data_IF_163548760841
#
_entry.id   IF_163548760841
#
_cell.length_a   1.000
_cell.length_b   1.000
_cell.length_c   1.000
_cell.angle_alpha   90.00
_cell.angle_beta   90.00
_cell.angle_gamma   90.00
#
_symmetry.space_group_name_H-M   'P 1'
#
loop_
_entity.id
_entity.type
_entity.pdbx_description
1 polymer ?
#
# COMPACT_ATOMS: atom_id res chain seq x y z
N UNK A 1 3.73 -30.99 7.27
CA UNK A 1 3.48 -29.11 8.10
C UNK A 1 2.65 -28.91 6.61
N UNK A 2 1.49 -28.52 7.82
CA UNK A 2 0.07 -27.85 6.93
C UNK A 2 0.51 -25.98 6.50
N UNK A 3 0.61 -25.74 5.77
CA UNK A 3 0.57 -24.24 5.59
C UNK A 3 -0.29 -23.99 5.86
N UNK A 4 0.05 -22.40 6.60
CA UNK A 4 -0.65 -21.59 7.44
C UNK A 4 -0.66 -20.50 7.43
N UNK A 5 -1.27 -19.60 7.31
CA UNK A 5 -1.15 -18.15 6.91
C UNK A 5 -1.41 -17.61 8.19
N UNK A 6 -0.55 -16.25 8.61
CA UNK A 6 -0.36 -15.23 9.84
C UNK A 6 -1.95 -14.31 9.24
N UNK A 7 -2.34 -14.25 10.84
CA UNK A 7 -3.46 -12.94 10.21
C UNK A 7 -3.03 -11.67 9.28
N UNK A 8 -2.15 -11.35 9.76
CA UNK A 8 -1.56 -10.34 8.76
C UNK A 8 -1.38 -10.85 7.02
N UNK A 9 -1.11 -11.53 7.43
CA UNK A 9 -1.21 -12.63 5.90
C UNK A 9 -2.73 -12.58 5.19
N UNK A 10 -3.50 -13.39 6.01
CA UNK A 10 -4.94 -13.17 5.49
C UNK A 10 -5.44 -12.09 5.61
N UNK A 11 -5.01 -11.25 6.29
CA UNK A 11 -5.69 -9.52 6.11
C UNK A 11 -5.50 -9.16 4.68
N UNK A 12 -4.29 -9.20 4.53
CA UNK A 12 -3.51 -8.91 2.96
C UNK A 12 -4.64 -9.60 1.48
N UNK A 13 -5.04 -10.73 1.60
CA UNK A 13 -5.64 -11.68 0.76
C UNK A 13 -6.94 -11.72 0.98
N UNK A 14 -7.52 -11.01 2.21
CA UNK A 14 -8.98 -10.69 2.58
C UNK A 14 -9.19 -10.04 3.33
N UNK A 15 -9.16 -9.17 2.79
CA UNK A 15 -9.10 -7.60 3.88
C UNK A 15 -10.61 -7.55 4.37
N UNK A 16 -11.77 -8.73 4.07
CA UNK A 16 -13.00 -8.56 4.32
C UNK A 16 -13.06 -9.61 5.64
N UNK A 17 -12.45 -10.29 6.06
CA UNK A 17 -11.78 -10.85 6.99
C UNK A 17 -11.45 -10.23 8.19
N UNK A 18 -10.58 -9.16 7.53
CA UNK A 18 -10.45 -8.61 9.22
C UNK A 18 -12.00 -7.72 10.19
N UNK A 19 -11.42 -8.04 11.39
CA UNK A 19 -12.28 -7.61 12.26
C UNK A 19 -13.29 -6.38 12.35
N UNK A 20 -12.27 -5.28 11.68
CA UNK A 20 -12.17 -3.95 11.75
C UNK A 20 -13.27 -3.66 9.78
N UNK A 21 -13.39 -4.69 9.37
CA UNK A 21 -13.80 -4.29 8.08
C UNK A 21 -15.40 -3.97 7.96
N UNK A 22 -16.23 -3.10 8.41
CA UNK A 22 -17.50 -2.37 8.43
C UNK A 22 -17.92 -2.71 6.87
N UNK A 23 -19.67 -3.13 7.37
CA UNK A 23 -20.61 -2.95 6.20
C UNK A 23 -20.68 -2.70 5.14
N UNK A 24 -19.91 -1.00 5.88
CA UNK A 24 -19.76 -0.46 4.19
C UNK A 24 -18.57 -0.60 3.83
N UNK A 25 -17.77 -1.00 3.96
CA UNK A 25 -16.43 -1.32 3.71
C UNK A 25 -16.86 -3.03 2.59
N UNK A 26 -18.09 -3.27 2.78
CA UNK A 26 -18.46 -4.90 2.08
C UNK A 26 -19.24 -4.24 0.85
N UNK A 27 -20.21 -3.23 0.94
CA UNK A 27 -20.66 -2.42 -0.10
C UNK A 27 -20.01 -1.55 -1.06
N UNK A 28 -18.86 -1.28 -0.75
CA UNK A 28 -17.79 -0.78 -1.82
C UNK A 28 -16.81 -2.03 -2.21
N UNK A 29 -17.06 -3.35 -1.92
CA UNK A 29 -15.88 -4.28 -2.26
C UNK A 29 -16.50 -4.35 -3.45
N UNK A 30 -15.18 -4.41 -4.57
CA UNK A 30 -15.86 -4.77 -5.99
C UNK A 30 -16.15 -6.97 -6.23
N UNK A 31 -17.12 -6.63 -6.67
CA UNK A 31 -17.64 -8.07 -6.92
C UNK A 31 -16.39 -9.08 -6.89
N UNK A 32 -16.44 -9.91 -6.69
CA UNK A 32 -15.31 -11.30 -6.69
C UNK A 32 -14.56 -11.40 -7.90
N UNK A 33 -13.72 -11.20 -8.58
CA UNK A 33 -13.14 -11.45 -10.17
C UNK A 33 -13.18 -10.21 -10.91
N UNK A 34 -13.47 -9.30 -10.14
CA UNK A 34 -13.60 -7.74 -10.58
C UNK A 34 -12.28 -7.15 -10.12
N UNK A 35 -11.54 -6.48 -11.28
CA UNK A 35 -10.13 -5.75 -10.88
C UNK A 35 -11.00 -4.62 -9.83
N UNK A 36 -10.03 -4.41 -9.09
CA UNK A 36 -10.51 -3.72 -8.10
C UNK A 36 -9.91 -2.13 -8.76
N UNK A 37 -10.26 -1.66 -9.09
CA UNK A 37 -10.45 -0.01 -10.19
C UNK A 37 -10.29 0.64 -8.72
N UNK A 38 -9.48 0.77 -7.56
CA UNK A 38 -9.45 2.13 -7.04
C UNK A 38 -8.34 3.18 -7.60
N UNK A 39 -9.36 3.86 -7.90
CA UNK A 39 -8.58 5.42 -8.51
C UNK A 39 -7.31 5.77 -7.77
N UNK A 40 -6.64 6.24 -8.64
CA UNK A 40 -5.17 6.43 -7.62
C UNK A 40 -5.83 7.85 -6.78
N UNK A 41 -5.25 8.11 -5.68
CA UNK A 41 -5.62 9.13 -5.14
C UNK A 41 -4.18 9.96 -4.34
N UNK A 42 -4.40 11.15 -4.24
CA UNK A 42 -3.46 12.35 -3.59
C UNK A 42 -3.08 11.89 -2.11
N UNK A 43 -2.32 11.94 -0.78
CA UNK A 43 -1.74 11.81 0.12
C UNK A 43 -0.93 12.66 0.30
N UNK A 44 -1.00 13.75 1.29
CA UNK A 44 -0.09 14.19 1.95
C UNK A 44 0.81 13.55 3.15
N UNK A 45 2.56 13.67 2.92
CA UNK A 45 3.11 12.85 3.68
C UNK A 45 3.28 13.60 5.18
N UNK A 46 2.67 13.12 5.70
CA UNK A 46 2.92 13.64 7.84
C UNK A 46 4.25 13.56 8.12
N UNK A 47 5.17 12.46 8.36
CA UNK A 47 6.38 12.17 8.53
C UNK A 47 7.04 11.61 7.58
N UNK A 48 8.95 11.20 7.51
CA UNK A 48 9.61 10.55 6.60
C UNK A 48 8.92 9.24 6.68
N UNK A 49 8.58 8.80 6.10
CA UNK A 49 8.26 7.42 5.37
C UNK A 49 8.78 6.59 4.48
N UNK A 50 9.37 5.03 4.79
CA UNK A 50 9.94 4.34 3.49
C UNK A 50 9.35 4.25 2.84
N UNK A 51 10.14 3.71 1.79
CA UNK A 51 9.37 3.23 0.32
C UNK A 51 9.88 1.74 0.21
N UNK A 52 9.25 0.44 0.20
CA UNK A 52 9.80 -0.81 0.55
C UNK A 52 9.17 -1.21 -0.79
N UNK A 53 9.86 -2.45 -1.41
CA UNK A 53 9.19 -3.21 -2.82
C UNK A 53 8.31 -3.81 -2.43
N UNK A 54 7.79 -4.37 -1.25
CA UNK A 54 6.95 -5.10 -1.25
C UNK A 54 5.95 -4.72 0.01
N UNK A 55 4.42 -4.79 0.00
CA UNK A 55 3.61 -4.52 1.40
C UNK A 55 3.65 -5.80 2.81
N UNK A 56 4.84 -5.69 3.10
CA UNK A 56 5.34 -6.12 3.97
C UNK A 56 6.12 -5.42 4.94
N UNK A 57 6.39 -5.80 5.93
CA UNK A 57 7.19 -5.10 7.03
C UNK A 57 8.64 -6.22 7.06
N UNK A 58 8.19 -7.43 6.90
CA UNK A 58 9.31 -8.72 6.96
C UNK A 58 9.82 -9.02 6.00
N UNK A 59 9.26 -8.53 4.48
CA UNK A 59 10.26 -8.73 3.07
C UNK A 59 9.76 -7.75 1.89
N UNK A 60 9.80 -6.53 2.69
CA UNK A 60 10.17 -5.37 1.99
C UNK A 60 11.19 -4.56 2.07
N UNK A 61 12.00 -4.50 1.16
CA UNK A 61 13.12 -3.87 1.12
C UNK A 61 13.19 -2.51 1.08
N UNK A 62 14.05 -2.06 1.54
CA UNK A 62 13.93 -0.38 1.72
C UNK A 62 14.68 0.04 0.62
N UNK A 63 14.14 0.98 -0.67
CA UNK A 63 13.97 1.43 -1.75
C UNK A 63 13.99 2.86 -2.07
N UNK A 64 13.29 3.15 -0.93
CA UNK A 64 13.07 4.77 -0.82
C UNK A 64 12.95 5.53 0.20
N UNK A 65 12.40 6.41 0.80
CA UNK A 65 11.96 7.63 1.14
C UNK A 65 11.17 8.60 0.64
N UNK A 66 10.09 8.59 1.25
CA UNK A 66 8.95 10.21 1.57
C UNK A 66 9.37 10.87 2.81
N UNK A 67 9.13 11.83 1.59
CA UNK A 67 9.62 13.19 3.29
C UNK A 67 8.00 14.01 3.53
N UNK A 68 8.78 14.19 4.84
CA UNK A 68 7.35 14.98 4.87
C UNK A 68 6.75 15.68 4.36
N UNK A 69 5.56 16.38 4.29
CA UNK A 69 5.05 17.54 3.59
C UNK A 69 4.57 17.36 2.06
N UNK A 70 5.52 16.02 1.36
CA UNK A 70 5.51 16.13 0.12
C UNK A 70 3.99 15.57 -0.37
N UNK A 71 3.54 15.60 -1.28
CA UNK A 71 2.55 15.10 -1.81
C UNK A 71 2.84 14.30 -2.80
N UNK A 72 2.43 12.71 -2.77
CA UNK A 72 2.38 11.76 -3.72
C UNK A 72 0.71 11.20 -3.75
N UNK A 73 1.08 10.65 -4.89
CA UNK A 73 -0.04 9.73 -5.76
C UNK A 73 -0.06 8.38 -5.67
N UNK A 74 -0.87 7.79 -5.03
CA UNK A 74 -1.00 6.09 -5.83
C UNK A 74 -2.67 5.10 -4.86
N UNK A 75 -2.49 4.60 -5.15
CA UNK A 75 -3.42 2.93 -4.88
C UNK A 75 -3.44 2.89 -3.67
N UNK A 76 -4.76 2.58 -2.68
CA UNK A 76 -4.34 2.59 -1.45
C UNK A 76 -5.02 0.84 -1.39
N UNK A 77 -4.08 0.37 -0.39
CA UNK A 77 -4.58 -1.26 -0.43
C UNK A 77 -4.11 -1.36 1.27
N UNK A 78 -5.59 -1.27 1.94
CA UNK A 78 -5.43 -1.81 3.28
C UNK A 78 -4.45 -0.74 3.72
N UNK A 79 -3.35 -1.20 4.67
CA UNK A 79 -3.14 -0.18 5.14
C UNK A 79 -1.48 0.54 4.70
N UNK A 80 -1.74 -0.13 3.01
CA UNK A 80 -0.12 0.14 2.20
C UNK A 80 -0.97 1.28 1.01
N UNK A 81 -0.06 1.80 0.80
CA UNK A 81 -0.22 2.78 -0.78
C UNK A 81 0.84 2.42 -1.77
N UNK A 82 0.44 1.51 -2.83
CA UNK A 82 1.30 1.20 -3.95
C UNK A 82 1.41 2.96 -4.89
N UNK A 83 2.47 3.30 -4.87
CA UNK A 83 3.05 4.31 -5.43
C UNK A 83 3.89 4.04 -6.93
N UNK A 84 2.90 4.45 -8.10
CA UNK A 84 3.14 3.43 -9.38
C UNK A 84 4.19 4.07 -10.11
N UNK A 85 4.57 3.46 -11.24
CA UNK A 85 5.73 3.62 -11.67
C UNK A 85 6.19 4.78 -11.95
N UNK A 86 6.27 6.08 -11.54
CA UNK A 86 6.77 6.95 -11.52
C UNK A 86 6.81 7.59 -10.04
N UNK A 87 7.78 7.71 -9.15
CA UNK A 87 8.08 8.59 -8.57
C UNK A 87 8.90 9.36 -8.17
N UNK A 88 8.23 10.86 -7.93
CA UNK A 88 9.19 11.93 -7.25
C UNK A 88 9.83 11.75 -6.53
N UNK A 89 10.77 10.90 -6.12
CA UNK A 89 12.10 10.59 -5.32
C UNK A 89 12.51 11.70 -5.90
N UNK A 90 13.29 12.98 -5.01
CA UNK A 90 14.08 14.41 -5.50
C UNK A 90 15.16 13.37 -6.08
N UNK A 91 16.13 13.72 -7.04
CA UNK A 91 16.72 13.11 -8.21
C UNK A 91 17.17 11.58 -8.31
N UNK A 92 16.29 10.75 -7.96
CA UNK A 92 16.66 9.17 -8.06
C UNK A 92 15.22 8.93 -8.36
N UNK A 93 15.20 7.99 -9.84
CA UNK A 93 14.17 7.27 -10.24
C UNK A 93 14.76 5.54 -9.53
N UNK A 94 14.09 5.71 -8.37
CA UNK A 94 13.81 4.54 -8.01
C UNK A 94 13.35 3.22 -8.40
N UNK A 95 14.30 2.91 -9.22
CA UNK A 95 13.48 1.28 -9.58
C UNK A 95 13.47 0.09 -8.71
N UNK A 96 12.50 -0.16 -8.60
CA UNK A 96 12.72 -1.79 -8.12
C UNK A 96 12.39 -2.36 -8.57
N UNK A 97 13.49 -4.00 -8.51
CA UNK A 97 14.02 -4.75 -9.06
C UNK A 97 12.52 -5.46 -9.22
N UNK A 98 11.43 -5.98 -8.78
CA UNK A 98 9.90 -5.91 -9.04
C UNK A 98 9.46 -5.07 -9.57
N UNK A 99 9.76 -3.71 -10.01
CA UNK A 99 8.74 -2.60 -10.37
C UNK A 99 7.38 -1.71 -9.45
N UNK A 100 7.59 -2.56 -8.34
CA UNK A 100 6.58 -2.30 -7.06
C UNK A 100 7.33 -0.83 -6.43
N UNK A 101 6.64 -0.06 -5.78
CA UNK A 101 6.99 0.51 -4.92
C UNK A 101 5.46 0.82 -3.52
N UNK A 102 5.67 0.87 -2.32
CA UNK A 102 5.24 0.88 -1.42
C UNK A 102 5.58 1.59 -0.29
N UNK A 103 3.94 2.52 0.42
CA UNK A 103 4.72 3.17 1.88
C UNK A 103 3.20 3.00 2.65
N UNK A 104 3.20 3.06 3.59
CA UNK A 104 2.45 2.48 5.22
C UNK A 104 1.95 4.04 4.95
N UNK A 105 0.37 3.72 5.01
CA UNK A 105 -0.46 4.80 4.89
C UNK A 105 -0.88 5.45 6.42
N UNK A 106 -0.55 4.89 7.68
CA UNK A 106 -0.31 5.04 8.34
C UNK A 106 0.65 6.64 8.87
N UNK A 107 0.99 6.78 8.02
CA UNK A 107 2.07 8.18 7.87
C UNK A 107 1.40 8.95 6.58
N UNK A 108 0.41 9.05 6.27
CA UNK A 108 -0.33 9.38 4.82
C UNK A 108 -1.19 9.89 5.37
N UNK A 109 -1.97 11.23 4.93
CA UNK A 109 -3.27 11.90 5.30
C UNK A 109 -3.78 12.16 3.54
N UNK A 110 -5.11 11.32 3.23
CA UNK A 110 -6.11 11.96 2.12
C UNK A 110 -5.86 13.58 1.53
#
# INVERSE_FOLDING_TARGET
PEFQLTDYQLRLMCPQLASDWSEDCVAQAPPPGRLSLVGSSKFSVLQDTPIVSNPTPEWGSRIGMLKRGQTVEGFAFGSWLHLGEKLPVEGQSVESESGEAWASITTLRP
#
